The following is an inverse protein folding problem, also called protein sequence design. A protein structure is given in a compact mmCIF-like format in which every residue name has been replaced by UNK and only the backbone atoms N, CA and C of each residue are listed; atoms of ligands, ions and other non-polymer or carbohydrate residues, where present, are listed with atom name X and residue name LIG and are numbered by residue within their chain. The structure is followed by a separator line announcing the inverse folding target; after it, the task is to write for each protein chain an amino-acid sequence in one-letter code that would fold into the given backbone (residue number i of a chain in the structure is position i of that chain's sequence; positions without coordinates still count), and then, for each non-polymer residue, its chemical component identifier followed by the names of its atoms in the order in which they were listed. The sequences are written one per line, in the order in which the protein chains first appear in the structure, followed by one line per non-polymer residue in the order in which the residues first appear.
data_IF_441709869191
#
_entry.id   IF_441709869191
#
_cell.length_a   1.000
_cell.length_b   1.000
_cell.length_c   1.000
_cell.angle_alpha   90.00
_cell.angle_beta   90.00
_cell.angle_gamma   90.00
#
_symmetry.space_group_name_H-M   'P 1'
#
loop_
_entity.id
_entity.type
_entity.pdbx_description
1 polymer ?
#
# COMPACT_ATOMS: atom_id res chain seq x y z
N UNK A 1 23.97 29.94 -1.22
CA UNK A 1 24.12 28.74 -0.38
C UNK A 1 22.69 28.01 -0.44
N UNK A 2 22.14 27.09 -1.08
CA UNK A 2 21.40 26.23 -1.78
C UNK A 2 20.93 25.67 0.41
N UNK A 3 19.55 25.75 0.32
CA UNK A 3 19.47 25.80 1.15
C UNK A 3 18.61 23.94 1.28
N UNK A 4 19.10 22.88 1.90
CA UNK A 4 18.63 21.54 1.12
C UNK A 4 17.35 21.59 2.03
N UNK A 5 16.42 21.51 1.09
CA UNK A 5 14.73 20.74 1.50
C UNK A 5 14.96 19.96 2.34
N UNK A 6 14.16 20.47 3.66
CA UNK A 6 14.17 19.41 4.60
C UNK A 6 12.55 18.35 4.48
N UNK A 7 13.06 16.78 4.33
CA UNK A 7 12.69 16.24 4.18
C UNK A 7 11.49 15.80 4.54
N UNK A 8 10.38 16.12 4.25
CA UNK A 8 8.61 16.19 4.63
C UNK A 8 8.20 14.34 4.98
N UNK A 9 8.26 14.10 6.42
CA UNK A 9 7.82 12.67 6.55
C UNK A 9 6.10 12.97 6.57
N UNK A 10 5.45 14.03 6.52
CA UNK A 10 3.78 13.57 6.61
C UNK A 10 3.50 13.93 5.03
N UNK A 11 4.45 14.44 4.39
CA UNK A 11 3.88 13.90 2.65
C UNK A 11 4.34 12.66 2.60
N UNK A 12 5.65 11.97 3.29
CA UNK A 12 5.88 10.27 2.50
C UNK A 12 4.42 9.73 3.53
N UNK A 13 3.84 10.18 4.32
CA UNK A 13 2.74 9.37 4.76
C UNK A 13 1.97 9.48 3.81
N UNK A 14 1.66 10.63 3.40
CA UNK A 14 0.39 10.53 2.24
C UNK A 14 0.70 9.98 1.26
N UNK A 15 1.69 10.09 0.92
CA UNK A 15 2.26 9.13 -0.51
C UNK A 15 1.66 7.61 0.09
N UNK A 16 2.31 6.88 1.18
CA UNK A 16 1.64 5.95 1.15
C UNK A 16 0.62 5.25 1.47
N UNK A 17 0.13 6.42 1.95
CA UNK A 17 -1.53 5.84 2.73
C UNK A 17 -2.32 6.15 0.45
N UNK A 18 -1.71 7.01 0.16
CA UNK A 18 -2.43 6.82 -1.38
C UNK A 18 -2.01 5.70 -1.76
N UNK A 19 -0.92 5.32 -1.67
CA UNK A 19 -0.49 3.85 -2.79
C UNK A 19 -1.31 2.43 -1.74
N UNK A 20 -1.62 2.38 -0.49
CA UNK A 20 -2.44 1.38 0.70
C UNK A 20 -4.28 1.46 -0.25
N UNK A 21 -4.72 2.85 -0.56
CA UNK A 21 -5.72 2.91 -1.21
C UNK A 21 -5.43 2.64 -2.62
N UNK A 22 -4.71 2.69 -3.35
CA UNK A 22 -4.73 2.36 -4.82
C UNK A 22 -4.79 0.29 -4.61
N UNK A 23 -3.81 0.21 -4.02
CA UNK A 23 -4.21 -1.21 -3.76
C UNK A 23 -5.17 -2.28 -3.32
N UNK A 24 -6.05 -1.45 -2.71
CA UNK A 24 -7.47 -1.25 -2.24
C UNK A 24 -8.04 -1.49 -3.21
N UNK A 25 -8.10 -0.16 -4.12
CA UNK A 25 -9.18 -0.46 -5.05
C UNK A 25 -8.74 -1.42 -6.34
N UNK A 26 -7.45 -1.86 -6.08
CA UNK A 26 -7.25 -2.79 -7.58
C UNK A 26 -7.97 -4.41 -6.81
N UNK A 27 -7.91 -4.45 -5.41
CA UNK A 27 -8.50 -5.45 -4.58
C UNK A 27 -10.27 -5.30 -4.82
N UNK A 28 -10.76 -4.45 -4.53
CA UNK A 28 -11.80 -4.43 -4.51
C UNK A 28 -12.69 -4.48 -5.82
N UNK A 29 -11.71 -3.71 -7.03
CA UNK A 29 -12.50 -3.94 -8.24
C UNK A 29 -12.40 -5.48 -8.67
N UNK A 30 -11.26 -6.14 -8.41
CA UNK A 30 -11.04 -7.55 -8.46
C UNK A 30 -11.83 -8.18 -8.22
N UNK A 31 -12.82 -7.80 -7.24
CA UNK A 31 -14.02 -8.74 -5.99
C UNK A 31 -15.19 -8.80 -6.82
N UNK A 32 -15.31 -7.07 -6.95
CA UNK A 32 -16.69 -6.74 -7.59
C UNK A 32 -17.28 -7.57 -8.69
N UNK A 33 -15.56 -7.62 -9.85
CA UNK A 33 -15.85 -7.60 -11.58
C UNK A 33 -14.82 -8.56 -11.50
N UNK A 34 -14.75 -10.56 -11.23
CA UNK A 34 -13.31 -10.98 -11.05
C UNK A 34 -12.88 -11.20 -12.30
N UNK A 35 -11.45 -10.88 -12.92
CA UNK A 35 -11.40 -10.96 -14.35
C UNK A 35 -11.53 -12.32 -14.80
N UNK A 36 -11.19 -13.43 -13.53
CA UNK A 36 -11.01 -14.83 -13.72
C UNK A 36 -8.89 -14.65 -13.70
N UNK A 37 -8.50 -15.75 -14.21
CA UNK A 37 -7.16 -16.12 -13.96
C UNK A 37 -5.77 -15.28 -14.80
N UNK A 38 -7.08 -15.54 -16.18
CA UNK A 38 -5.90 -14.42 -16.92
C UNK A 38 -6.12 -12.67 -16.79
N UNK A 39 -7.05 -11.85 -16.11
CA UNK A 39 -7.39 -10.89 -15.77
C UNK A 39 -6.63 -11.04 -14.75
N UNK A 40 -6.18 -11.53 -13.42
CA UNK A 40 -5.67 -11.31 -12.29
C UNK A 40 -4.02 -11.20 -12.91
N UNK A 41 -3.36 -11.55 -13.56
CA UNK A 41 -2.14 -11.38 -14.34
C UNK A 41 -1.47 -10.21 -14.50
N UNK A 42 -2.76 -9.32 -14.43
CA UNK A 42 -2.61 -7.57 -14.99
C UNK A 42 -2.71 -7.16 -13.97
N UNK A 43 -3.80 -7.34 -12.86
CA UNK A 43 -3.97 -6.67 -11.47
C UNK A 43 -2.61 -7.18 -10.26
N UNK A 44 -2.03 -8.47 -10.55
CA UNK A 44 -0.29 -8.70 -9.88
C UNK A 44 0.35 -7.98 -10.13
N UNK A 45 0.14 -7.59 -11.32
CA UNK A 45 1.54 -6.65 -11.86
C UNK A 45 1.46 -5.28 -11.66
N UNK A 46 -0.01 -4.77 -11.61
CA UNK A 46 0.41 -3.64 -10.68
C UNK A 46 0.14 -3.50 -9.67
N UNK A 47 -0.39 -4.11 -8.88
CA UNK A 47 -0.39 -4.40 -7.61
C UNK A 47 1.06 -4.33 -6.90
N UNK A 48 2.29 -5.24 -7.96
CA UNK A 48 3.71 -5.26 -7.72
C UNK A 48 4.35 -3.66 -7.90
N UNK A 49 3.58 -3.49 -9.12
CA UNK A 49 4.22 -2.10 -9.00
C UNK A 49 3.96 -1.08 -7.73
N UNK A 50 2.81 -0.65 -7.29
CA UNK A 50 2.87 0.06 -6.30
C UNK A 50 3.59 -0.48 -4.80
N UNK A 51 3.71 -1.36 -4.85
CA UNK A 51 3.94 -2.21 -3.77
C UNK A 51 5.83 -1.68 -3.77
N UNK A 52 6.07 -1.88 -5.08
CA UNK A 52 7.29 -1.54 -5.49
C UNK A 52 8.03 0.27 -5.19
N UNK A 53 6.73 0.72 -5.26
CA UNK A 53 6.85 2.33 -4.97
C UNK A 53 6.88 2.77 -3.21
N UNK A 54 5.87 1.57 -2.66
CA UNK A 54 5.83 1.94 -1.31
C UNK A 54 7.29 1.95 -0.73
N UNK A 55 8.05 0.76 -1.64
CA UNK A 55 9.07 0.01 -0.94
C UNK A 55 10.18 1.55 -1.49
N UNK A 56 10.30 2.21 -1.97
CA UNK A 56 10.71 3.39 -1.96
C UNK A 56 10.54 4.45 -1.26
N UNK A 57 9.52 4.43 -1.42
CA UNK A 57 9.01 5.74 -0.16
C UNK A 57 9.12 5.71 1.06
N UNK A 58 9.01 4.35 1.94
CA UNK A 58 10.28 3.65 2.90
C UNK A 58 10.98 3.96 2.93
N UNK A 59 12.26 3.30 2.34
CA UNK A 59 13.73 3.54 2.26
C UNK A 59 14.38 5.28 2.27
N UNK A 60 12.91 6.45 1.45
CA UNK A 60 13.06 7.37 1.30
C UNK A 60 13.49 7.73 2.82
N UNK A 61 12.37 7.41 3.33
CA UNK A 61 12.24 8.04 5.07
C UNK A 61 12.92 7.64 5.68
N UNK A 62 13.48 6.11 6.03
CA UNK A 62 14.30 5.52 6.59
C UNK A 62 15.80 6.29 6.31
N UNK A 63 15.98 6.45 5.13
CA UNK A 63 17.37 7.23 4.92
C UNK A 63 17.30 8.94 5.43
N UNK A 64 16.13 9.29 5.41
CA UNK A 64 15.65 11.19 5.63
C UNK A 64 16.35 10.96 7.29
N UNK A 65 15.83 9.53 8.28
CA UNK A 65 16.30 9.59 9.43
C UNK A 65 17.16 9.25 9.88
N UNK A 66 18.05 8.60 9.44
CA UNK A 66 19.42 8.26 9.54
C UNK A 66 20.42 9.31 9.41
N UNK A 67 20.07 10.76 9.12
CA UNK A 67 20.58 11.44 9.37
C UNK A 67 20.03 12.52 9.78
N UNK A 68 18.75 12.83 10.39
CA UNK A 68 17.89 13.93 10.81
C UNK A 68 17.91 13.89 12.67
N UNK A 69 18.65 15.13 12.95
CA UNK A 69 18.98 15.10 14.13
C UNK A 69 17.43 15.43 15.23
N UNK A 70 17.04 16.14 14.33
CA UNK A 70 15.72 16.69 15.20
C UNK A 70 14.47 16.92 14.22
N UNK A 71 13.96 15.02 13.68
CA UNK A 71 12.79 14.95 13.20
C UNK A 71 11.57 15.49 13.86
N UNK A 72 10.10 15.82 13.01
CA UNK A 72 9.24 16.08 13.92
C UNK A 72 8.43 15.80 14.77
N UNK A 73 8.98 14.00 14.46
CA UNK A 73 8.04 12.79 15.23
C UNK A 73 9.08 12.61 16.04
N UNK A 74 8.60 11.53 16.77
CA UNK A 74 9.75 10.68 17.83
C UNK A 74 10.11 9.41 16.63
N UNK A 75 11.26 9.49 16.65
CA UNK A 75 11.69 8.42 15.60
C UNK A 75 11.23 7.30 15.80
N UNK A 76 10.83 6.44 17.13
CA UNK A 76 10.30 4.94 16.45
C UNK A 76 8.86 5.09 16.47
N UNK A 77 8.05 6.41 16.28
CA UNK A 77 6.50 6.45 15.95
C UNK A 77 6.83 6.55 14.42
N UNK A 78 7.66 7.54 13.76
CA UNK A 78 8.00 7.45 12.51
C UNK A 78 8.26 5.77 11.40
N UNK A 79 8.82 4.95 12.26
CA UNK A 79 9.29 3.77 11.73
C UNK A 79 8.63 2.93 11.90
N UNK A 80 7.54 2.85 12.94
CA UNK A 80 6.50 2.42 13.42
C UNK A 80 4.95 2.76 12.27
N UNK A 81 5.03 4.21 12.09
CA UNK A 81 3.63 4.48 10.66
C UNK A 81 4.26 3.78 9.46
N UNK A 82 5.08 4.13 9.09
CA UNK A 82 6.06 3.97 7.97
C UNK A 82 6.07 2.50 7.54
N UNK A 83 6.43 1.25 8.44
CA UNK A 83 6.81 -0.13 8.49
C UNK A 83 4.72 -0.71 8.86
N UNK A 84 4.15 -0.07 9.74
CA UNK A 84 2.80 -0.25 9.29
C UNK A 84 2.40 -0.51 7.98
N UNK A 85 2.41 1.36 7.45
CA UNK A 85 1.88 1.20 6.08
C UNK A 85 2.31 0.42 5.20
N UNK A 86 3.50 0.58 4.67
CA UNK A 86 4.02 -0.93 4.10
C UNK A 86 3.46 -1.92 4.25
N UNK A 87 3.33 -2.85 5.56
CA UNK A 87 3.02 -3.74 5.79
C UNK A 87 1.52 -4.24 5.25
N UNK A 88 0.50 -2.93 5.09
CA UNK A 88 -0.80 -2.65 4.33
C UNK A 88 -0.55 -3.35 3.22
N UNK A 89 0.21 -2.61 2.56
CA UNK A 89 0.36 -2.67 1.09
C UNK A 89 0.90 -4.05 0.31
N UNK A 90 1.95 -4.88 1.77
CA UNK A 90 2.13 -6.11 1.53
C UNK A 90 1.47 -7.07 1.29
N UNK A 91 0.22 -7.01 2.60
CA UNK A 91 -0.65 -7.47 2.54
C UNK A 91 -1.85 -8.01 1.40
N UNK A 92 -2.11 -6.76 0.97
CA UNK A 92 -3.24 -6.67 -0.04
C UNK A 92 -2.60 -7.26 -1.72
N UNK A 93 -1.18 -6.79 -1.64
CA UNK A 93 -0.65 -7.60 -2.76
C UNK A 93 -0.55 -8.76 -3.02
N UNK A 94 -0.02 -9.24 -0.95
CA UNK A 94 -0.13 -10.92 -1.45
C UNK A 94 -1.21 -11.36 -1.54
N UNK A 95 -2.46 -10.83 -1.41
CA UNK A 95 -4.08 -11.32 -1.17
C UNK A 95 -4.10 -11.36 -2.93
N UNK A 96 -3.60 -10.59 -3.45
CA UNK A 96 -4.32 -10.63 -5.17
C UNK A 96 -3.38 -11.84 -5.75
N UNK A 97 -1.81 -12.08 -4.98
CA UNK A 97 -0.84 -12.89 -5.50
C UNK A 97 -1.58 -14.02 -5.28
N UNK A 98 -2.57 -14.35 -3.95
CA UNK A 98 -3.10 -15.66 -3.90
C UNK A 98 -3.81 -15.87 -4.71
N UNK A 99 -5.12 -14.96 -5.00
CA UNK A 99 -6.36 -15.35 -5.79
C UNK A 99 -5.12 -15.79 -7.27
N UNK A 100 -4.05 -15.39 -7.91
CA UNK A 100 -4.13 -15.62 -9.13
C UNK A 100 -2.89 -17.08 -9.11
N UNK A 101 -2.19 -17.21 -7.49
CA UNK A 101 -1.31 -18.29 -7.32
C UNK A 101 -2.09 -19.90 -7.16
N UNK A 102 -3.22 -19.61 -6.81
CA UNK A 102 -4.53 -20.69 -6.38
C UNK A 102 -4.86 -20.83 -7.44
N UNK A 103 -5.05 -20.07 -8.41
CA UNK A 103 -6.09 -20.58 -9.53
C UNK A 103 -7.63 -20.18 -9.03
N UNK A 104 -8.38 -19.36 -8.22
CA UNK A 104 -9.51 -18.95 -8.08
C UNK A 104 -10.10 -18.74 -9.33
N UNK A 105 -11.00 -19.12 -9.64
CA UNK A 105 -11.78 -19.43 -10.83
C UNK A 105 -13.18 -18.37 -10.25
N UNK A 106 -13.41 -18.30 -9.09
CA UNK A 106 -14.91 -17.75 -8.48
C UNK A 106 -14.75 -17.58 -6.87
N UNK A 107 -15.37 -16.21 -6.55
CA UNK A 107 -15.05 -15.73 -5.49
C UNK A 107 -16.66 -16.10 -4.67
N UNK A 108 -16.72 -16.01 -3.26
CA UNK A 108 -17.61 -15.95 -2.91
C UNK A 108 -18.04 -14.89 -2.67
N UNK A 109 -19.60 -14.19 -2.42
CA UNK A 109 -20.01 -13.19 -2.03
C UNK A 109 -19.61 -12.48 -1.18
N UNK A 110 -19.40 -13.03 -0.17
CA UNK A 110 -19.16 -12.79 1.57
C UNK A 110 -17.91 -11.37 1.06
N UNK A 111 -16.72 -12.03 0.15
CA UNK A 111 -15.71 -11.13 0.04
C UNK A 111 -16.29 -10.04 -0.53
N UNK A 112 -17.11 -9.74 -0.86
CA UNK A 112 -18.07 -7.88 -1.66
C UNK A 112 -17.97 -7.09 -0.14
N UNK A 113 -18.52 -7.76 0.65
CA UNK A 113 -18.36 -7.29 1.78
C UNK A 113 -17.24 -6.64 2.31
N UNK A 114 -16.56 -7.59 2.61
CA UNK A 114 -15.05 -7.22 2.90
C UNK A 114 -14.59 -5.87 2.53
N UNK A 115 -14.49 -6.04 0.80
CA UNK A 115 -14.08 -4.96 0.26
C UNK A 115 -14.56 -3.78 0.42
N UNK A 116 -15.88 -3.65 0.22
CA UNK A 116 -16.98 -2.30 0.76
C UNK A 116 -16.19 -2.10 2.05
N UNK A 117 -15.94 -2.67 2.91
CA UNK A 117 -15.26 -2.22 4.74
C UNK A 117 -13.76 -1.81 4.66
N UNK A 118 -12.70 -2.26 3.97
CA UNK A 118 -11.46 -2.14 3.62
C UNK A 118 -11.89 -0.88 2.75
N UNK A 119 -12.71 -0.20 1.00
CA UNK A 119 -13.04 0.99 1.09
C UNK A 119 -13.34 1.96 2.07
N UNK A 120 -14.27 1.73 2.74
CA UNK A 120 -14.36 2.51 4.10
C UNK A 120 -13.49 3.03 5.09
N UNK A 121 -12.35 2.03 5.03
CA UNK A 121 -11.23 2.05 6.10
C UNK A 121 -10.29 2.82 5.51
N UNK A 122 -9.79 2.89 4.02
CA UNK A 122 -8.95 3.84 3.73
C UNK A 122 -9.47 4.86 3.29
N UNK A 123 -10.49 5.13 3.02
CA UNK A 123 -10.99 6.53 2.91
C UNK A 123 -10.38 7.51 4.33
N UNK A 124 -10.91 6.60 5.01
CA UNK A 124 -10.83 7.47 6.62
C UNK A 124 -9.31 7.74 7.18
N UNK A 125 -8.06 7.32 5.86
CA UNK A 125 -7.17 7.56 6.23
C UNK A 125 -6.50 8.61 5.64
#
# INVERSE_FOLDING_TARGET
MAHKKRFNYFDAFERQADLAAREVKILCDAVDDYPGVDGLKDLVDKAHDIEHEGDVVAHEVFNALAVDFMPPLDRDDIITITKGLDDVIDYLEGTIQRFYMHNVETLPEELKDYAKLLRKSTKAL
#
